data_IF_350677389503
#
_entry.id   IF_350677389503
#
_cell.length_a   1.000
_cell.length_b   1.000
_cell.length_c   1.000
_cell.angle_alpha   90.00
_cell.angle_beta   90.00
_cell.angle_gamma   90.00
#
_symmetry.space_group_name_H-M   'P 1'
#
loop_
_entity.id
_entity.type
_entity.pdbx_description
1 polymer ?
#
# COMPACT_ATOMS: atom_id res chain seq x y z
N UNK A 1 5.75 6.59 22.05
CA UNK A 1 4.39 6.23 21.16
C UNK A 1 3.99 6.60 19.88
N UNK A 2 4.80 5.92 19.36
CA UNK A 2 4.27 6.26 17.98
C UNK A 2 5.14 5.19 16.91
N UNK A 3 4.39 4.69 16.81
CA UNK A 3 4.65 2.64 16.34
C UNK A 3 4.23 2.98 14.94
N UNK A 4 3.86 3.85 14.31
CA UNK A 4 3.28 4.46 13.14
C UNK A 4 4.22 3.54 11.43
N UNK A 5 5.65 3.31 11.55
CA UNK A 5 6.72 3.12 11.03
C UNK A 5 6.72 1.46 10.39
N UNK A 6 6.50 0.92 11.46
CA UNK A 6 6.60 -0.91 11.25
C UNK A 6 5.46 -1.95 10.29
N UNK A 7 3.99 -1.33 10.35
CA UNK A 7 3.36 -2.10 9.26
C UNK A 7 3.34 -2.10 8.22
N UNK A 8 3.81 -0.60 7.43
CA UNK A 8 4.01 -1.22 6.09
C UNK A 8 5.65 -2.11 6.18
N UNK A 9 6.38 -1.75 6.48
CA UNK A 9 7.78 -2.51 6.30
C UNK A 9 7.69 -3.73 6.91
N UNK A 10 7.07 -4.28 7.57
CA UNK A 10 6.99 -5.79 8.16
C UNK A 10 5.98 -6.43 7.18
N UNK A 11 4.60 -6.15 6.66
CA UNK A 11 4.19 -6.48 5.45
C UNK A 11 5.08 -6.43 4.26
N UNK A 12 5.79 -5.34 3.64
CA UNK A 12 6.64 -5.35 2.69
C UNK A 12 7.56 -6.94 3.17
N UNK A 13 8.36 -7.07 3.95
CA UNK A 13 8.98 -7.74 4.62
C UNK A 13 8.55 -9.31 4.31
N UNK A 14 7.60 -9.34 5.22
CA UNK A 14 6.56 -11.00 4.57
C UNK A 14 6.63 -11.51 3.19
N UNK A 15 6.03 -10.60 2.59
CA UNK A 15 6.13 -10.50 0.83
C UNK A 15 7.56 -10.95 0.23
N UNK A 16 8.34 -10.57 0.74
CA UNK A 16 9.52 -10.49 0.37
C UNK A 16 10.14 -11.90 0.69
N UNK A 17 9.49 -12.24 2.11
CA UNK A 17 10.37 -13.62 2.31
C UNK A 17 9.60 -14.68 2.18
N UNK A 18 8.33 -15.08 1.21
CA UNK A 18 7.83 -15.93 0.37
C UNK A 18 6.47 -16.21 1.55
N UNK A 19 6.15 -15.17 2.14
CA UNK A 19 5.12 -15.77 3.18
C UNK A 19 4.05 -15.06 2.81
N UNK A 20 3.77 -14.77 2.04
CA UNK A 20 2.41 -14.16 0.98
C UNK A 20 1.17 -14.86 1.73
N UNK A 21 0.97 -15.84 2.02
CA UNK A 21 0.25 -16.78 2.36
C UNK A 21 -0.28 -16.07 3.83
N UNK A 22 0.15 -15.67 4.52
CA UNK A 22 0.42 -15.16 5.85
C UNK A 22 0.37 -13.68 5.65
N UNK A 23 0.08 -12.97 4.65
CA UNK A 23 0.28 -11.72 4.43
C UNK A 23 -1.02 -11.54 3.87
N UNK A 24 -1.93 -12.50 3.54
CA UNK A 24 -3.32 -12.15 3.01
C UNK A 24 -4.36 -11.55 3.78
N UNK A 25 -4.29 -12.78 5.35
CA UNK A 25 -5.64 -12.29 6.28
C UNK A 25 -5.13 -10.71 6.90
N UNK A 26 -3.93 -10.70 6.84
CA UNK A 26 -3.93 -9.43 7.50
C UNK A 26 -3.98 -7.94 6.78
N UNK A 27 -3.66 -8.23 5.41
CA UNK A 27 -3.80 -7.30 4.51
C UNK A 27 -5.49 -7.49 4.10
N UNK A 28 -6.13 -8.47 3.90
CA UNK A 28 -7.86 -7.99 4.09
C UNK A 28 -8.60 -7.71 5.30
N UNK A 29 -7.95 -7.96 6.27
CA UNK A 29 -8.44 -7.14 7.28
C UNK A 29 -8.07 -5.73 7.48
N UNK A 30 -6.89 -5.32 7.17
CA UNK A 30 -6.32 -3.59 7.17
C UNK A 30 -7.35 -3.06 6.41
N UNK A 31 -7.70 -3.48 4.77
CA UNK A 31 -8.32 -2.93 3.59
C UNK A 31 -9.75 -2.79 4.29
N UNK A 32 -10.41 -3.60 5.15
CA UNK A 32 -11.99 -3.42 5.55
C UNK A 32 -11.71 -2.64 6.40
N UNK A 33 -10.89 -2.33 7.53
CA UNK A 33 -10.75 -1.33 8.16
C UNK A 33 -10.00 0.53 7.78
N UNK A 34 -9.73 0.21 6.46
CA UNK A 34 -9.30 1.54 6.15
C UNK A 34 -11.09 1.86 5.15
N UNK A 35 -11.48 1.11 4.79
CA UNK A 35 -12.93 0.81 4.01
C UNK A 35 -14.36 1.28 4.87
N UNK A 36 -14.25 1.16 6.21
CA UNK A 36 -14.64 1.43 7.52
C UNK A 36 -14.38 3.05 8.20
N UNK A 37 -13.06 3.26 7.70
CA UNK A 37 -12.83 4.72 8.10
C UNK A 37 -12.91 5.96 7.08
N UNK A 38 -13.13 5.18 5.66
CA UNK A 38 -13.59 6.03 4.47
C UNK A 38 -11.69 6.50 4.21
N UNK A 39 -11.17 6.01 4.14
CA UNK A 39 -9.73 6.39 4.13
C UNK A 39 -9.24 5.63 2.96
N UNK A 40 -9.25 6.73 1.81
CA UNK A 40 -9.24 6.16 0.03
C UNK A 40 -8.09 6.26 -0.30
N UNK A 41 -6.84 6.81 0.43
CA UNK A 41 -5.34 6.73 0.02
C UNK A 41 -4.60 4.85 0.60
N UNK A 42 -5.24 4.90 2.06
CA UNK A 42 -4.64 3.63 2.79
C UNK A 42 -5.66 2.60 2.40
N UNK A 43 -6.80 2.70 2.11
CA UNK A 43 -7.69 1.35 0.89
C UNK A 43 -6.81 1.73 -0.20
N UNK A 44 -6.72 2.06 -1.20
CA UNK A 44 -5.59 1.75 -2.14
C UNK A 44 -4.38 1.21 -2.03
N UNK A 45 -3.53 1.84 -1.26
CA UNK A 45 -2.27 1.38 -0.76
C UNK A 45 -2.21 -0.09 -0.46
N UNK A 46 -2.97 -0.25 0.65
CA UNK A 46 -3.35 -2.06 1.22
C UNK A 46 -3.69 -2.95 -0.23
N UNK A 47 -4.49 -2.27 -0.97
CA UNK A 47 -5.09 -3.31 -2.21
C UNK A 47 -3.86 -3.52 -3.34
N UNK A 48 -3.31 -2.36 -3.37
CA UNK A 48 -1.94 -2.78 -4.04
C UNK A 48 -0.85 -4.09 -3.61
N UNK A 49 -0.58 -4.38 -2.05
CA UNK A 49 -0.90 -4.85 -1.62
C UNK A 49 -0.89 -6.42 -1.31
N UNK A 50 -2.06 -6.28 -1.27
CA UNK A 50 -3.03 -7.79 -1.67
C UNK A 50 -2.41 -8.27 -3.13
N UNK A 51 -2.58 -7.15 -4.12
CA UNK A 51 -2.24 -7.77 -5.75
C UNK A 51 -0.64 -8.70 -5.34
N UNK A 52 0.41 -7.45 -5.01
CA UNK A 52 1.42 -8.28 -4.56
C UNK A 52 1.60 -9.32 -3.33
N UNK A 53 0.97 -9.88 -3.20
CA UNK A 53 0.69 -10.96 -2.05
C UNK A 53 0.13 -12.31 -3.45
N UNK A 54 -0.82 -11.99 -3.84
CA UNK A 54 -1.66 -12.85 -4.97
C UNK A 54 -0.68 -13.05 -6.23
N UNK A 55 0.14 -11.91 -6.47
CA UNK A 55 0.99 -12.09 -7.74
C UNK A 55 1.98 -13.07 -7.09
N UNK A 56 2.69 -12.89 -5.47
CA UNK A 56 4.09 -13.62 -5.00
C UNK A 56 3.41 -15.67 -5.08
N UNK A 57 1.79 -15.69 -5.30
CA UNK A 57 1.04 -16.99 -4.61
C UNK A 57 0.86 -17.24 -6.17
N UNK A 58 0.90 -16.53 -7.43
CA UNK A 58 0.80 -16.96 -8.58
C UNK A 58 -1.10 -16.97 -8.91
N UNK A 59 -1.65 -16.31 -8.33
CA UNK A 59 -2.96 -16.20 -8.16
C UNK A 59 -2.91 -14.73 -8.92
N UNK A 60 -2.69 -14.69 -10.48
CA UNK A 60 -3.21 -13.48 -11.42
C UNK A 60 -4.20 -12.75 -11.52
N UNK A 61 -5.47 -13.71 -11.00
CA UNK A 61 -6.65 -13.61 -10.99
C UNK A 61 -7.04 -12.50 -10.33
N UNK A 62 -6.64 -13.33 -8.72
CA UNK A 62 -6.69 -12.29 -7.71
C UNK A 62 -5.68 -10.91 -7.80
N UNK A 63 -4.70 -11.23 -8.42
CA UNK A 63 -3.72 -9.36 -8.46
C UNK A 63 -4.16 -8.63 -9.24
N UNK A 64 -5.23 -9.08 -10.57
CA UNK A 64 -5.80 -8.19 -11.29
C UNK A 64 -6.88 -7.61 -10.83
N UNK A 65 -7.75 -8.54 -10.23
CA UNK A 65 -8.94 -8.17 -9.03
C UNK A 65 -8.81 -6.61 -8.37
N UNK A 66 -7.25 -7.05 -7.60
CA UNK A 66 -6.96 -6.05 -6.27
C UNK A 66 -6.40 -4.90 -7.18
N UNK A 67 -5.96 -4.77 -8.13
CA UNK A 67 -5.73 -3.49 -8.52
C UNK A 67 -6.46 -2.93 -9.17
N UNK A 68 -7.38 -3.61 -10.14
CA UNK A 68 -8.77 -2.89 -10.30
C UNK A 68 -9.26 -1.95 -9.43
N UNK A 69 -9.85 -2.69 -8.47
CA UNK A 69 -10.26 -2.10 -7.26
C UNK A 69 -9.61 -1.01 -6.88
N UNK A 70 -8.39 -1.02 -6.65
CA UNK A 70 -7.48 0.07 -6.12
C UNK A 70 -7.80 1.24 -6.97
N UNK A 71 -7.65 1.18 -8.41
CA UNK A 71 -7.81 2.33 -9.24
C UNK A 71 -9.55 2.62 -9.27
N UNK A 72 -10.57 1.84 -9.50
CA UNK A 72 -11.68 2.37 -9.17
C UNK A 72 -11.59 3.11 -8.10
N UNK A 73 -11.47 2.85 -6.93
CA UNK A 73 -11.51 3.10 -5.57
C UNK A 73 -10.70 5.31 -5.79
N UNK A 74 -9.50 4.96 -5.72
CA UNK A 74 -9.02 6.00 -6.41
C UNK A 74 -9.78 6.92 -7.00
N UNK A 75 -10.23 6.57 -8.23
CA UNK A 75 -10.72 6.95 -9.25
C UNK A 75 -12.30 7.61 -8.57
N UNK A 76 -13.03 7.02 -7.88
CA UNK A 76 -14.60 7.78 -7.16
C UNK A 76 -14.10 8.47 -6.22
N UNK A 77 -12.72 8.41 -5.94
CA UNK A 77 -12.79 9.17 -4.51
C UNK A 77 -11.74 10.57 -5.01
N UNK A 78 -11.30 10.91 -6.32
CA UNK A 78 -10.56 11.93 -6.96
C UNK A 78 -9.23 11.73 -6.68
N UNK A 79 -8.80 10.80 -6.27
CA UNK A 79 -7.33 10.70 -6.10
C UNK A 79 -6.83 10.36 -7.78
N UNK A 80 -6.54 11.49 -8.39
CA UNK A 80 -5.72 11.56 -9.39
C UNK A 80 -4.48 11.31 -9.50
N UNK A 81 -3.66 10.41 -10.36
CA UNK A 81 -2.69 10.14 -9.74
C UNK A 81 -2.11 11.12 -10.62
N UNK A 82 -0.95 11.84 -9.77
CA UNK A 82 -0.29 13.20 -10.28
C UNK A 82 0.29 12.27 -11.76
N UNK A 83 0.29 12.57 -13.08
CA UNK A 83 0.66 12.40 -13.73
C UNK A 83 2.13 12.35 -13.49
N UNK A 84 2.46 10.86 -14.15
CA UNK A 84 3.75 10.21 -14.80
C UNK A 84 4.21 11.54 -16.09
N UNK A 85 4.89 12.49 -15.41
CA UNK A 85 5.51 14.08 -16.34
C UNK A 85 6.29 14.65 -16.03
N UNK A 86 6.43 14.66 -14.51
CA UNK A 86 7.87 16.13 -13.83
C UNK A 86 8.39 15.19 -13.14
N UNK A 87 10.02 15.11 -13.46
CA UNK A 87 11.00 14.57 -13.33
C UNK A 87 11.10 15.82 -12.21
N UNK A 88 11.71 15.57 -10.81
CA UNK A 88 12.04 15.81 -9.65
C UNK A 88 12.17 15.23 -8.09
N UNK A 89 13.14 14.25 -8.71
CA UNK A 89 14.47 13.71 -7.47
C UNK A 89 14.63 14.81 -7.15
N UNK A 90 15.01 15.14 -5.60
CA UNK A 90 16.31 15.28 -5.49
C UNK A 90 16.91 13.85 -4.03
N UNK A 91 17.47 13.32 -4.50
CA UNK A 91 17.96 12.00 -3.23
C UNK A 91 18.80 13.41 -2.09
N UNK A 92 18.26 12.69 -0.72
CA UNK A 92 18.98 12.74 0.10
C UNK A 92 19.31 13.91 0.88
N UNK A 93 19.32 13.96 2.08
CA UNK A 93 20.15 14.70 3.31
C UNK A 93 19.19 15.90 3.73
N UNK A 94 19.41 16.00 5.01
CA UNK A 94 19.46 17.37 5.73
C UNK A 94 18.31 17.76 5.89
N UNK A 95 17.31 17.48 6.67
CA UNK A 95 17.15 18.13 7.83
C UNK A 95 17.58 17.62 9.52
N UNK A 96 18.90 17.35 9.23
CA UNK A 96 19.16 17.47 11.42
C UNK A 96 18.54 19.20 11.59
N UNK A 97 18.25 19.15 12.81
CA UNK A 97 18.56 20.17 13.42
C UNK A 97 17.60 21.31 13.30
N UNK A 98 16.76 21.57 14.77
CA UNK A 98 16.30 22.73 15.12
C UNK A 98 14.80 22.57 15.80
N UNK A 99 14.18 22.48 16.89
CA UNK A 99 14.83 22.92 18.35
C UNK A 99 14.21 22.19 19.01
N UNK A 100 15.22 22.67 20.08
CA UNK A 100 15.29 21.73 22.15
C UNK A 100 13.56 21.72 22.44
#
# INVERSE_FOLDING_TARGET
MSDEATSDDVTALLLAQGHATDALPVLRAACRHWQELHAPHDCARVRVLLAAACRALGDADGTELELTAAAAYAHRHGLTGRAVGETTHPAAGEAARSAR
#
